data_IF_290770331666
#
_entry.id   IF_290770331666
#
_cell.length_a   1.000
_cell.length_b   1.000
_cell.length_c   1.000
_cell.angle_alpha   90.00
_cell.angle_beta   90.00
_cell.angle_gamma   90.00
#
_symmetry.space_group_name_H-M   'P 1'
#
loop_
_entity.id
_entity.type
_entity.pdbx_description
1 polymer ?
#
# COMPACT_ATOMS: atom_id res chain seq x y z
N UNK A 1 -1.55 -3.18 0.84
CA UNK A 1 -1.44 -4.69 1.12
C UNK A 1 -0.54 -5.20 -0.12
N UNK A 2 -0.46 -4.45 -1.55
CA UNK A 2 0.74 -4.04 -2.45
C UNK A 2 1.91 -4.53 -1.75
N UNK A 3 2.37 -4.09 -0.94
CA UNK A 3 3.81 -3.60 -0.71
C UNK A 3 4.63 -5.17 0.25
N UNK A 4 3.18 -5.54 1.05
CA UNK A 4 3.79 -6.74 1.62
C UNK A 4 4.38 -7.88 0.73
N UNK A 5 3.50 -8.29 -0.87
CA UNK A 5 3.40 -8.93 -1.59
C UNK A 5 4.52 -8.97 -2.54
N UNK A 6 4.53 -7.56 -2.83
CA UNK A 6 6.21 -7.04 -3.62
C UNK A 6 7.49 -7.71 -2.63
N UNK A 7 7.45 -7.00 -1.58
CA UNK A 7 8.43 -7.65 -0.27
C UNK A 7 8.95 -9.10 -0.26
N UNK A 8 8.13 -9.40 -0.78
CA UNK A 8 8.49 -11.49 -0.67
C UNK A 8 7.74 -11.68 0.36
N UNK A 9 6.49 -11.76 1.03
CA UNK A 9 5.81 -11.30 2.16
C UNK A 9 6.65 -11.55 3.45
N UNK A 10 7.59 -10.79 3.63
CA UNK A 10 8.58 -10.87 4.89
C UNK A 10 7.57 -11.02 6.29
N UNK A 11 8.39 -11.65 7.12
CA UNK A 11 7.84 -10.83 8.63
C UNK A 11 7.68 -10.04 9.45
N UNK A 12 6.69 -9.33 9.86
CA UNK A 12 6.60 -7.73 9.88
C UNK A 12 6.87 -8.15 11.54
N UNK A 13 8.46 -7.40 12.12
CA UNK A 13 8.33 -7.14 12.97
C UNK A 13 8.17 -6.28 14.26
N UNK A 14 8.19 -5.07 13.33
CA UNK A 14 8.20 -3.59 14.36
C UNK A 14 7.38 -2.74 13.24
N UNK A 15 6.55 -2.07 14.01
CA UNK A 15 5.78 -0.87 13.01
C UNK A 15 6.47 0.50 13.90
N UNK A 16 6.21 1.92 13.34
CA UNK A 16 6.19 3.05 14.31
C UNK A 16 5.42 3.68 13.16
N UNK A 17 4.58 4.28 13.80
CA UNK A 17 3.04 5.12 12.57
C UNK A 17 2.84 6.25 13.64
N UNK A 18 2.11 7.40 12.41
CA UNK A 18 0.87 8.03 13.07
C UNK A 18 -0.19 7.94 12.27
N UNK A 19 -1.53 8.29 12.82
CA UNK A 19 -2.29 8.66 12.34
C UNK A 19 -2.83 9.91 12.58
N UNK A 20 -3.92 10.94 11.55
CA UNK A 20 -4.31 11.92 12.05
C UNK A 20 -5.38 12.06 11.34
N UNK A 21 -6.68 12.76 11.86
CA UNK A 21 -8.03 13.68 11.45
C UNK A 21 -7.89 14.93 11.37
N UNK A 22 -7.49 15.67 10.24
CA UNK A 22 -7.34 16.98 10.62
C UNK A 22 -8.04 17.41 9.57
N UNK A 23 -8.39 17.19 8.01
CA UNK A 23 -9.07 17.62 7.01
C UNK A 23 -10.70 17.49 7.17
N UNK A 24 -11.12 15.67 7.54
CA UNK A 24 -12.30 15.36 7.51
C UNK A 24 -13.34 16.06 8.82
N UNK A 25 -12.86 16.59 9.65
CA UNK A 25 -13.07 17.67 10.78
C UNK A 25 -13.34 18.97 10.70
N UNK A 26 -12.64 19.50 9.71
CA UNK A 26 -12.78 20.69 8.76
C UNK A 26 -13.75 21.13 8.23
N UNK A 27 -14.55 21.76 8.59
CA UNK A 27 -15.66 21.86 7.68
C UNK A 27 -15.86 23.29 6.63
N UNK A 28 -14.28 23.94 6.81
CA UNK A 28 -13.60 24.91 5.82
C UNK A 28 -13.26 23.90 4.63
N UNK A 29 -12.67 22.96 5.03
CA UNK A 29 -11.85 22.18 3.81
C UNK A 29 -13.11 21.51 2.85
N UNK A 30 -12.44 22.34 1.66
CA UNK A 30 -13.67 22.07 0.28
C UNK A 30 -12.97 20.76 -0.26
N UNK A 31 -13.80 19.76 0.35
CA UNK A 31 -13.56 18.28 -0.03
C UNK A 31 -14.23 18.12 -1.09
N UNK A 32 -13.59 17.46 -2.25
CA UNK A 32 -14.36 17.40 -3.21
C UNK A 32 -15.34 15.85 -3.01
N UNK A 33 -16.44 15.95 -3.09
CA UNK A 33 -17.27 14.78 -2.78
C UNK A 33 -16.98 13.68 -4.02
N UNK A 34 -16.37 12.51 -3.34
CA UNK A 34 -15.75 11.27 -3.90
C UNK A 34 -16.72 10.19 -4.16
N UNK A 35 -18.00 10.36 -3.18
CA UNK A 35 -18.90 9.56 -2.65
C UNK A 35 -20.45 9.76 -2.37
N UNK A 36 -20.75 10.70 -3.03
CA UNK A 36 -22.57 11.15 -3.11
C UNK A 36 -22.00 12.73 -2.62
N UNK A 37 -23.66 12.81 -2.41
CA UNK A 37 -24.34 14.60 -1.48
C UNK A 37 -23.58 14.42 -0.14
N UNK A 38 -23.28 15.87 0.04
CA UNK A 38 -22.88 16.05 1.56
C UNK A 38 -23.96 16.02 2.35
N UNK A 39 -23.34 14.70 3.21
CA UNK A 39 -24.52 14.73 4.37
C UNK A 39 -24.71 15.59 5.40
N UNK A 40 -23.93 16.79 5.63
CA UNK A 40 -23.80 17.68 6.57
C UNK A 40 -22.81 16.81 7.92
N UNK A 41 -22.91 17.59 8.32
CA UNK A 41 -21.47 17.59 9.59
C UNK A 41 -21.94 16.07 10.50
N UNK A 42 -22.24 15.19 10.04
CA UNK A 42 -21.81 13.44 10.20
C UNK A 42 -20.27 13.94 11.23
N UNK A 43 -20.72 13.38 12.94
CA UNK A 43 -19.36 13.13 13.40
C UNK A 43 -17.73 12.56 12.64
N UNK A 44 -17.47 12.76 12.34
CA UNK A 44 -16.57 12.82 11.41
C UNK A 44 -15.46 12.09 12.08
N UNK A 45 -15.21 10.35 12.43
CA UNK A 45 -14.56 9.70 13.09
C UNK A 45 -13.25 8.81 12.48
N UNK A 46 -13.25 9.01 11.35
CA UNK A 46 -11.73 8.25 10.82
C UNK A 46 -11.37 8.78 10.42
N UNK A 47 -9.68 8.47 10.13
CA UNK A 47 -8.34 9.18 10.26
C UNK A 47 -8.27 9.48 8.63
N UNK A 48 -7.83 10.80 8.46
CA UNK A 48 -7.79 11.30 7.24
C UNK A 48 -6.47 10.69 6.76
N UNK A 49 -5.33 10.50 7.01
CA UNK A 49 -4.19 10.00 6.74
C UNK A 49 -3.28 9.64 8.13
N UNK A 50 -2.40 9.19 7.41
CA UNK A 50 -1.50 7.86 8.03
C UNK A 50 0.30 7.96 7.32
N UNK A 51 0.88 7.74 7.91
CA UNK A 51 2.37 7.74 7.73
C UNK A 51 3.17 6.78 8.62
N UNK A 52 3.63 5.26 8.66
CA UNK A 52 4.72 4.62 8.76
C UNK A 52 5.64 4.06 8.64
N UNK A 53 6.31 3.57 9.35
CA UNK A 53 7.82 2.70 9.13
C UNK A 53 7.36 2.03 9.56
N UNK A 54 7.81 0.43 8.63
CA UNK A 54 7.55 -1.24 8.86
C UNK A 54 9.03 -1.67 8.55
N UNK A 55 9.71 -2.57 9.93
CA UNK A 55 10.30 -3.58 9.81
C UNK A 55 10.02 -5.03 9.41
N UNK A 56 10.75 -5.79 8.74
CA UNK A 56 11.25 -6.90 8.36
C UNK A 56 11.82 -7.97 9.40
N UNK A 57 11.95 -8.67 9.63
CA UNK A 57 12.66 -9.45 10.38
C UNK A 57 13.37 -10.12 9.23
N UNK A 58 13.88 -10.02 7.87
CA UNK A 58 14.46 -10.09 6.93
C UNK A 58 15.56 -9.11 6.85
N UNK A 59 15.51 -8.01 6.96
CA UNK A 59 15.74 -6.95 7.18
C UNK A 59 14.97 -5.25 6.32
N UNK A 60 13.83 -5.60 5.46
CA UNK A 60 13.60 -5.43 4.46
C UNK A 60 12.76 -4.31 5.18
N UNK A 61 12.12 -3.26 4.67
CA UNK A 61 11.59 -1.88 5.41
C UNK A 61 10.60 -1.65 4.59
N UNK A 62 9.75 -1.16 5.28
CA UNK A 62 8.46 -0.33 4.16
C UNK A 62 8.33 0.78 4.65
N UNK A 63 7.85 2.03 4.16
CA UNK A 63 8.38 3.23 4.45
C UNK A 63 6.42 3.53 3.59
N UNK A 64 5.30 3.83 4.36
CA UNK A 64 4.26 4.12 3.70
C UNK A 64 3.96 5.67 3.95
N UNK A 65 2.97 5.92 3.30
CA UNK A 65 2.30 7.64 3.51
C UNK A 65 0.72 7.30 2.31
N UNK A 66 -0.20 7.26 3.21
CA UNK A 66 -1.59 7.19 2.80
C UNK A 66 -2.28 8.46 2.81
N UNK A 67 -3.40 9.25 2.70
CA UNK A 67 -4.10 10.21 2.45
C UNK A 67 -5.35 9.82 1.83
N UNK A 68 -6.47 10.52 2.26
CA UNK A 68 -7.30 10.42 1.23
C UNK A 68 -8.03 11.78 1.20
N UNK A 69 -7.70 12.72 2.25
CA UNK A 69 -7.36 14.46 2.24
C UNK A 69 -6.28 14.62 2.70
N UNK A 70 -6.13 15.56 1.65
CA UNK A 70 -3.87 16.09 1.77
C UNK A 70 -4.15 16.84 0.88
N UNK A 71 -3.37 18.32 1.18
CA UNK A 71 -3.10 19.40 0.19
C UNK A 71 -1.92 19.07 -0.71
N UNK A 72 -2.10 18.17 -1.59
CA UNK A 72 -1.18 17.69 -2.85
C UNK A 72 -1.95 17.08 -3.55
N UNK A 73 -1.24 17.05 -4.78
CA UNK A 73 -1.95 16.42 -5.96
C UNK A 73 -1.75 14.78 -5.21
N UNK A 74 -2.95 14.58 -6.24
CA UNK A 74 -3.15 12.62 -6.17
C UNK A 74 -2.20 12.26 -6.76
N UNK A 75 -1.69 11.04 -5.88
CA UNK A 75 -0.41 10.26 -6.14
C UNK A 75 -0.70 8.48 -5.74
N UNK A 76 -0.29 7.68 -6.50
CA UNK A 76 -0.58 6.22 -5.89
C UNK A 76 0.58 5.14 -6.70
N UNK A 77 1.67 5.94 -6.05
CA UNK A 77 3.14 5.55 -6.33
C UNK A 77 3.45 4.48 -5.16
N UNK A 78 4.37 3.44 -6.11
CA UNK A 78 5.09 2.32 -5.47
C UNK A 78 6.60 2.18 -5.76
N UNK A 79 7.45 2.36 -5.07
CA UNK A 79 8.91 2.52 -5.27
C UNK A 79 9.08 1.00 -4.45
N UNK A 80 9.90 -0.08 -5.36
CA UNK A 80 11.08 -0.91 -4.94
C UNK A 80 12.54 -0.74 -5.14
N UNK A 81 13.01 -0.49 -3.94
CA UNK A 81 14.64 -0.32 -4.15
C UNK A 81 14.88 -2.33 -3.51
N UNK A 82 15.40 -2.72 -4.63
CA UNK A 82 16.09 -3.90 -4.59
C UNK A 82 17.83 -4.03 -4.40
N UNK A 83 18.04 -5.19 -4.10
CA UNK A 83 19.90 -5.05 -4.57
C UNK A 83 19.62 -5.50 -5.55
N UNK A 84 19.03 -6.01 -6.68
CA UNK A 84 19.20 -6.28 -8.25
C UNK A 84 18.86 -5.44 -8.78
N UNK A 85 17.70 -5.11 -8.81
CA UNK A 85 16.91 -3.97 -9.68
C UNK A 85 16.06 -3.08 -8.79
N UNK A 86 15.44 -1.89 -8.95
CA UNK A 86 14.63 -1.04 -8.42
C UNK A 86 13.19 -1.30 -9.76
N UNK A 87 11.75 -0.50 -8.81
CA UNK A 87 10.47 -0.34 -9.61
C UNK A 87 9.99 0.40 -9.34
N UNK A 88 9.07 1.57 -10.23
CA UNK A 88 8.26 1.91 -9.57
C UNK A 88 6.50 1.70 -10.31
N UNK A 89 5.91 1.59 -9.70
CA UNK A 89 5.14 1.48 -10.09
C UNK A 89 3.68 2.57 -10.07
N UNK A 90 2.84 3.25 -10.77
CA UNK A 90 2.20 4.15 -10.78
C UNK A 90 0.66 3.77 -11.08
N UNK A 91 0.09 3.40 -10.60
CA UNK A 91 -1.42 3.49 -10.37
C UNK A 91 -2.13 4.38 -11.01
N UNK A 92 -2.19 5.67 -10.82
CA UNK A 92 -2.68 6.90 -11.38
C UNK A 92 -2.61 6.62 -13.53
N UNK A 93 -1.38 6.38 -13.79
CA UNK A 93 -0.89 6.28 -14.78
C UNK A 93 -0.90 5.29 -15.33
N UNK A 94 -1.13 3.91 -14.49
CA UNK A 94 -1.01 2.52 -15.12
C UNK A 94 0.58 2.30 -15.59
N UNK A 95 1.23 3.18 -15.04
CA UNK A 95 2.98 2.46 -15.54
C UNK A 95 3.74 1.80 -14.49
N UNK A 96 4.30 1.15 -15.37
CA UNK A 96 5.54 0.35 -14.46
C UNK A 96 7.18 0.59 -15.06
N UNK A 97 8.47 1.08 -14.50
CA UNK A 97 9.11 1.51 -14.62
C UNK A 97 10.25 0.75 -13.89
N UNK A 98 11.22 -0.43 -14.57
CA UNK A 98 12.56 -0.90 -14.11
C UNK A 98 13.75 0.20 -13.81
N UNK A 99 14.26 0.31 -12.89
CA UNK A 99 16.12 0.18 -12.72
C UNK A 99 16.72 -0.46 -12.44
N UNK A 100 17.98 -0.55 -13.19
CA UNK A 100 18.76 -1.34 -13.10
C UNK A 100 20.18 -1.07 -13.45
N UNK A 101 21.26 -1.42 -12.95
CA UNK A 101 22.75 -0.94 -13.14
C UNK A 101 23.41 -2.22 -14.33
N UNK A 102 23.13 -2.07 -15.30
CA UNK A 102 24.13 -2.37 -16.25
C UNK A 102 25.09 -2.30 -16.97
N UNK A 103 26.17 -3.30 -17.42
CA UNK A 103 27.42 -3.14 -17.62
C UNK A 103 27.57 -3.97 -19.12
N UNK A 104 27.87 -3.07 -19.88
CA UNK A 104 28.22 -3.32 -21.17
C UNK A 104 29.91 -2.91 -21.52
N UNK A 105 30.92 -2.86 -20.70
CA UNK A 105 32.00 -2.64 -20.78
C UNK A 105 32.29 -1.08 -20.13
N UNK A 106 31.27 -0.72 -19.17
CA UNK A 106 30.79 0.27 -18.54
C UNK A 106 29.91 -0.25 -17.77
N UNK A 107 29.57 0.72 -16.27
CA UNK A 107 28.82 0.84 -15.28
C UNK A 107 27.52 1.70 -16.06
N UNK A 108 26.50 1.20 -16.01
CA UNK A 108 25.58 2.77 -16.42
C UNK A 108 23.93 2.22 -15.65
N UNK A 109 23.45 2.95 -15.15
CA UNK A 109 21.84 2.83 -15.18
C UNK A 109 21.35 2.48 -16.99
N UNK A 110 20.56 2.14 -16.14
CA UNK A 110 19.46 1.65 -17.47
C UNK A 110 17.99 1.91 -16.77
N UNK A 111 16.93 2.33 -17.85
CA UNK A 111 15.82 2.64 -17.17
C UNK A 111 15.05 1.32 -18.82
N UNK A 112 13.70 1.40 -17.94
CA UNK A 112 13.02 0.67 -18.97
C UNK A 112 11.80 0.61 -18.51
N UNK A 113 10.88 1.45 -19.26
CA UNK A 113 9.36 1.17 -18.98
C UNK A 113 8.63 -0.42 -19.88
N UNK A 114 7.91 -0.67 -18.65
CA UNK A 114 7.10 -1.63 -19.44
C UNK A 114 5.48 -1.35 -19.59
N UNK A 115 4.82 -1.26 -20.90
CA UNK A 115 3.44 -1.05 -21.27
C UNK A 115 2.97 -2.47 -20.03
N UNK A 116 2.04 -2.56 -19.83
CA UNK A 116 1.04 -3.07 -19.25
C UNK A 116 -0.13 -3.20 -20.30
N UNK A 117 -0.50 -4.44 -20.36
CA UNK A 117 -1.90 -4.67 -21.10
C UNK A 117 -3.26 -4.28 -19.49
N UNK A 118 -3.87 -3.35 -19.93
CA UNK A 118 -4.78 -3.13 -19.39
C UNK A 118 -5.94 -3.97 -19.29
N UNK A 119 -6.05 -4.46 -17.95
CA UNK A 119 -6.94 -5.50 -17.49
C UNK A 119 -7.95 -4.99 -16.96
N UNK A 120 -9.30 -6.03 -16.57
CA UNK A 120 -10.26 -5.41 -15.84
C UNK A 120 -10.20 -6.54 -14.40
N UNK A 121 -9.30 -5.91 -13.27
CA UNK A 121 -8.81 -6.54 -12.19
C UNK A 121 -10.11 -7.07 -11.72
N UNK A 122 -11.09 -6.34 -11.12
CA UNK A 122 -11.89 -6.60 -10.81
C UNK A 122 -12.95 -8.18 -11.36
N UNK A 123 -12.72 -8.26 -12.33
CA UNK A 123 -13.45 -9.54 -13.19
C UNK A 123 -12.41 -10.43 -13.25
N UNK A 124 -11.26 -10.63 -12.99
CA UNK A 124 -9.91 -11.58 -12.79
C UNK A 124 -10.33 -12.17 -11.76
N UNK A 125 -10.27 -11.17 -10.48
CA UNK A 125 -10.48 -11.33 -9.06
C UNK A 125 -12.14 -12.16 -8.82
N UNK A 126 -13.03 -11.59 -9.23
CA UNK A 126 -14.53 -12.54 -9.37
C UNK A 126 -14.14 -13.70 -10.02
N UNK A 127 -13.85 -13.52 -11.10
CA UNK A 127 -13.89 -15.26 -11.62
C UNK A 127 -12.83 -16.35 -11.15
N UNK A 128 -11.16 -15.87 -10.51
CA UNK A 128 -10.59 -16.78 -9.88
C UNK A 128 -10.97 -17.01 -8.33
N UNK A 129 -12.03 -16.07 -7.91
CA UNK A 129 -12.86 -16.29 -6.53
C UNK A 129 -13.94 -17.98 -7.29
N UNK A 130 -14.42 -17.54 -7.82
CA UNK A 130 -15.32 -18.86 -8.27
C UNK A 130 -14.79 -19.87 -8.74
N UNK A 131 -14.13 -19.90 -9.40
CA UNK A 131 -12.98 -21.39 -9.81
C UNK A 131 -12.32 -22.04 -8.57
N UNK A 132 -11.80 -20.92 -7.31
CA UNK A 132 -11.48 -21.33 -6.18
C UNK A 132 -12.70 -22.46 -6.01
N UNK A 133 -14.08 -21.82 -5.42
CA UNK A 133 -15.13 -22.17 -4.56
C UNK A 133 -15.83 -23.34 -6.06
N UNK A 134 -15.55 -23.90 -7.13
CA UNK A 134 -16.18 -24.42 -8.29
C UNK A 134 -14.83 -25.57 -8.10
N UNK A 135 -13.48 -25.67 -7.21
CA UNK A 135 -12.88 -26.30 -8.29
C UNK A 135 -12.44 -26.69 -6.39
N UNK A 136 -12.91 -26.21 -5.62
CA UNK A 136 -12.53 -26.70 -4.44
C UNK A 136 -11.09 -26.28 -3.60
N UNK A 137 -10.50 -25.56 -4.65
CA UNK A 137 -9.04 -24.83 -4.47
C UNK A 137 -8.84 -24.29 -3.89
N UNK A 138 -8.51 -23.87 -2.58
CA UNK A 138 -8.19 -22.33 -1.86
C UNK A 138 -7.32 -21.44 -3.11
N UNK A 139 -7.27 -20.04 -3.17
CA UNK A 139 -6.67 -19.21 -3.88
C UNK A 139 -5.27 -18.78 -3.59
N UNK A 140 -4.01 -18.93 -4.41
CA UNK A 140 -2.95 -19.11 -4.36
C UNK A 140 -2.51 -17.62 -3.72
N UNK A 141 -3.29 -16.41 -3.89
CA UNK A 141 -3.08 -14.57 -3.53
C UNK A 141 -4.50 -14.68 -2.80
N UNK A 142 -4.21 -13.29 -2.41
CA UNK A 142 -5.59 -12.51 -0.95
C UNK A 142 -6.13 -13.82 -0.26
N UNK A 143 -5.49 -14.42 0.32
CA UNK A 143 -5.83 -15.42 1.30
C UNK A 143 -5.90 -14.65 2.57
N UNK A 144 -6.87 -15.24 3.52
CA UNK A 144 -6.95 -14.51 4.40
C UNK A 144 -5.81 -14.42 5.34
N UNK A 145 -5.14 -15.18 4.98
CA UNK A 145 -3.70 -15.54 6.05
C UNK A 145 -2.77 -13.80 5.24
N UNK A 146 -2.84 -13.67 4.37
CA UNK A 146 -2.36 -12.40 4.17
C UNK A 146 -2.99 -11.22 4.15
N UNK A 147 -4.05 -11.28 4.45
CA UNK A 147 -4.98 -10.51 5.36
C UNK A 147 -5.51 -9.99 6.30
N UNK A 148 -5.00 -10.72 7.20
CA UNK A 148 -4.43 -10.64 8.20
C UNK A 148 -3.35 -10.12 8.67
N UNK A 149 -2.14 -10.05 8.14
CA UNK A 149 -0.62 -9.98 8.27
C UNK A 149 -0.94 -8.17 7.96
N UNK A 150 -1.63 -7.91 6.94
CA UNK A 150 -2.15 -6.21 6.79
C UNK A 150 -3.13 -6.22 7.60
N UNK A 151 -3.94 -6.75 8.45
CA UNK A 151 -4.46 -6.02 9.55
C UNK A 151 -3.56 -5.76 10.77
N UNK A 152 -2.59 -6.78 11.27
CA UNK A 152 -1.54 -6.66 12.54
C UNK A 152 -1.37 -5.65 11.81
N UNK A 153 -0.26 -5.25 10.83
CA UNK A 153 0.25 -3.57 10.37
C UNK A 153 -0.35 -2.70 10.73
N UNK A 154 -1.80 -2.21 10.38
CA UNK A 154 -2.61 -1.63 10.69
C UNK A 154 -2.39 -1.47 11.63
N UNK A 155 -3.28 -2.40 12.76
CA UNK A 155 -3.37 -2.16 14.22
C UNK A 155 -2.22 -1.63 14.94
N UNK A 156 -1.20 -2.11 14.55
CA UNK A 156 0.58 -1.99 14.96
C UNK A 156 0.65 0.08 14.38
N UNK A 157 -0.28 0.24 13.62
CA UNK A 157 0.45 1.68 13.23
C UNK A 157 -0.88 3.03 14.17
N UNK A 158 -1.43 2.06 14.45
CA UNK A 158 -2.75 2.61 15.57
C UNK A 158 -2.12 2.87 16.57
N UNK A 159 -1.59 2.11 17.11
CA UNK A 159 -1.06 1.49 18.53
C UNK A 159 0.06 2.51 18.60
N UNK A 160 0.77 2.37 17.73
CA UNK A 160 2.20 3.18 17.35
C UNK A 160 1.87 4.72 17.79
N UNK A 161 0.72 5.03 16.83
CA UNK A 161 0.13 6.57 17.14
C UNK A 161 -0.44 6.99 18.59
N UNK A 162 -1.34 5.84 19.10
CA UNK A 162 -1.97 5.95 20.54
C UNK A 162 -0.53 6.39 21.39
N UNK A 163 0.81 5.77 21.91
CA UNK A 163 1.40 5.44 22.08
C UNK A 163 2.91 6.70 22.36
N UNK A 164 3.03 7.13 20.95
CA UNK A 164 4.37 7.53 20.58
C UNK A 164 5.35 6.77 20.38
N UNK A 165 5.59 5.44 20.47
CA UNK A 165 6.05 4.44 20.05
C UNK A 165 6.29 3.42 19.32
N UNK A 166 7.87 2.72 18.91
CA UNK A 166 7.74 1.42 18.18
C UNK A 166 6.60 0.39 18.45
N UNK A 167 6.23 -0.25 17.86
CA UNK A 167 5.02 -1.48 18.44
C UNK A 167 5.40 -2.76 17.62
N UNK A 168 5.52 -3.87 18.64
CA UNK A 168 6.38 -5.27 17.96
C UNK A 168 4.80 -5.90 17.41
N UNK A 169 4.84 -5.93 16.24
CA UNK A 169 3.52 -7.17 15.35
C UNK A 169 3.99 -8.57 15.78
N UNK A 170 4.13 -9.22 16.45
CA UNK A 170 4.10 -10.62 16.74
C UNK A 170 2.69 -11.36 16.72
N UNK A 171 3.53 -12.52 16.65
CA UNK A 171 2.28 -13.32 16.18
C UNK A 171 0.94 -13.72 16.90
#
# INVERSE_FOLDING_TARGET
>A
DLALPVAGPPEVVEVTGDTRAQFGVDEEYAYVQMWGEDQGAAEFSVDDSASAFVRCGDGTTISLEVAWATNRPDSQEYYVRGTGAGAKLDLADQSLTLFETADTGRMHHRTTDIETQRSDPQRKEQARFVSAVRDGTPPATNTVEQALRVQRVMDGIYRSSETGAAVSVGE
#
